data_IF_457498012632
#
_entry.id   IF_457498012632
#
_cell.length_a   1.000
_cell.length_b   1.000
_cell.length_c   1.000
_cell.angle_alpha   90.00
_cell.angle_beta   90.00
_cell.angle_gamma   90.00
#
_symmetry.space_group_name_H-M   'P 1'
#
loop_
_entity.id
_entity.type
_entity.pdbx_description
1 polymer ?
#
# COMPACT_ATOMS: atom_id res chain seq x y z
N UNK A 1 -33.03 26.96 -53.21
CA UNK A 1 -33.06 27.79 -52.93
C UNK A 1 -32.22 28.70 -52.19
N UNK A 2 -31.36 29.60 -52.41
CA UNK A 2 -30.22 30.39 -52.11
C UNK A 2 -30.85 30.95 -50.66
N UNK A 3 -29.58 31.20 -49.52
CA UNK A 3 -29.64 32.30 -48.72
C UNK A 3 -28.04 32.32 -47.86
N UNK A 4 -27.13 32.66 -47.94
CA UNK A 4 -25.89 33.23 -47.24
C UNK A 4 -26.54 34.15 -46.38
N UNK A 5 -25.59 33.50 -45.17
CA UNK A 5 -25.07 34.68 -44.13
C UNK A 5 -23.72 34.76 -43.67
N UNK A 6 -23.27 36.04 -44.12
CA UNK A 6 -21.94 36.44 -43.98
C UNK A 6 -21.34 35.88 -42.47
N UNK A 7 -20.09 35.48 -42.49
CA UNK A 7 -18.99 35.59 -41.28
C UNK A 7 -19.02 37.13 -40.92
N UNK A 8 -18.87 37.58 -40.08
CA UNK A 8 -17.96 38.57 -39.82
C UNK A 8 -16.96 38.21 -38.57
N UNK A 9 -15.87 38.12 -38.92
CA UNK A 9 -14.45 38.00 -38.75
C UNK A 9 -13.94 39.62 -37.74
N UNK A 10 -14.42 39.53 -36.65
CA UNK A 10 -13.70 40.40 -35.60
C UNK A 10 -12.55 39.56 -34.51
N UNK A 11 -10.91 39.96 -35.42
CA UNK A 11 -10.08 39.23 -34.40
C UNK A 11 -9.49 40.73 -33.94
N UNK A 12 -10.24 41.20 -32.74
CA UNK A 12 -9.58 42.07 -31.85
C UNK A 12 -8.40 41.53 -31.30
N UNK A 13 -7.22 41.36 -31.78
CA UNK A 13 -5.91 41.39 -31.27
C UNK A 13 -5.92 42.46 -30.09
N UNK A 14 -5.46 42.15 -28.93
CA UNK A 14 -5.13 42.55 -28.01
C UNK A 14 -3.78 42.39 -27.29
N UNK A 15 -2.84 43.62 -27.39
CA UNK A 15 -1.35 42.95 -26.94
C UNK A 15 -1.50 42.50 -25.42
N UNK A 16 -1.18 41.13 -24.85
CA UNK A 16 -0.35 41.21 -24.05
C UNK A 16 0.86 41.53 -23.40
N UNK A 17 0.64 42.42 -22.30
CA UNK A 17 1.78 43.29 -21.25
C UNK A 17 2.34 42.30 -20.44
N UNK A 18 3.44 42.19 -21.13
CA UNK A 18 4.00 41.29 -19.56
C UNK A 18 4.66 41.92 -18.78
N UNK A 19 3.52 41.35 -17.68
CA UNK A 19 3.66 41.74 -16.28
C UNK A 19 4.94 41.44 -15.68
N UNK A 20 5.58 40.77 -16.15
CA UNK A 20 7.12 40.19 -15.40
C UNK A 20 8.08 41.28 -15.48
N UNK A 21 8.14 42.32 -16.61
CA UNK A 21 9.46 43.39 -16.54
C UNK A 21 9.21 44.80 -15.40
N UNK A 22 8.17 44.28 -15.03
CA UNK A 22 7.65 45.88 -14.07
C UNK A 22 8.95 46.04 -12.67
N UNK A 23 9.04 45.05 -12.66
CA UNK A 23 9.61 45.07 -10.84
C UNK A 23 10.78 44.73 -10.72
N UNK A 24 11.48 45.09 -11.55
CA UNK A 24 13.44 45.00 -11.44
C UNK A 24 13.64 46.28 -12.43
N UNK A 25 13.54 47.63 -12.40
CA UNK A 25 13.68 48.60 -12.94
C UNK A 25 13.95 50.10 -12.41
N UNK A 26 14.49 50.72 -11.93
CA UNK A 26 14.09 52.10 -11.14
C UNK A 26 13.65 52.99 -12.23
N UNK A 27 12.67 53.06 -11.50
CA UNK A 27 11.42 53.85 -12.49
C UNK A 27 10.94 55.21 -11.06
N UNK A 28 11.67 56.22 -11.73
CA UNK A 28 10.70 57.63 -11.56
C UNK A 28 10.45 58.84 -12.34
N UNK A 29 11.07 58.26 -13.36
CA UNK A 29 11.27 59.73 -14.33
C UNK A 29 10.60 59.18 -16.39
N UNK A 30 9.63 58.52 -16.42
CA UNK A 30 9.21 58.13 -17.77
C UNK A 30 8.17 58.74 -17.82
N UNK A 31 6.89 58.98 -16.42
CA UNK A 31 5.57 59.03 -16.56
C UNK A 31 5.65 60.46 -17.12
N UNK A 32 6.25 61.48 -16.89
CA UNK A 32 6.51 63.14 -17.03
C UNK A 32 6.18 63.82 -17.91
N UNK A 33 6.89 62.94 -19.60
CA UNK A 33 7.26 63.47 -20.76
C UNK A 33 6.65 63.19 -21.85
N UNK A 34 5.83 62.69 -21.98
CA UNK A 34 4.76 62.25 -23.00
C UNK A 34 3.88 63.47 -23.53
N UNK A 35 4.09 63.84 -24.23
CA UNK A 35 3.14 65.19 -25.09
C UNK A 35 1.77 64.55 -25.63
N UNK A 36 0.96 64.25 -24.84
CA UNK A 36 -0.96 63.97 -25.10
C UNK A 36 -1.08 64.98 -26.40
N UNK A 37 -0.33 64.51 -27.43
CA UNK A 37 -1.13 64.46 -29.08
C UNK A 37 -2.37 63.91 -29.16
N UNK A 38 -3.24 63.95 -28.89
CA UNK A 38 -4.60 63.51 -29.34
C UNK A 38 -5.83 64.50 -28.44
N UNK A 39 -6.39 65.61 -28.84
CA UNK A 39 -7.30 66.30 -28.49
C UNK A 39 -8.76 65.58 -29.43
N UNK A 40 -9.38 64.75 -28.59
CA UNK A 40 -10.91 64.48 -29.12
C UNK A 40 -11.83 66.04 -29.13
N UNK A 41 -12.18 66.15 -30.00
CA UNK A 41 -13.12 67.23 -29.94
C UNK A 41 -14.21 66.69 -29.21
N UNK A 42 -14.74 67.44 -27.85
CA UNK A 42 -15.85 67.03 -27.42
C UNK A 42 -15.75 66.81 -25.73
N UNK A 43 -14.60 66.42 -25.07
CA UNK A 43 -14.69 65.97 -23.86
C UNK A 43 -14.24 67.28 -23.07
N UNK A 44 -14.94 67.75 -22.33
CA UNK A 44 -14.93 68.68 -21.21
C UNK A 44 -13.36 68.82 -20.42
N UNK A 45 -12.48 69.57 -20.04
CA UNK A 45 -11.37 69.26 -19.82
C UNK A 45 -11.37 68.83 -18.15
N UNK A 46 -12.58 69.02 -17.56
CA UNK A 46 -12.82 68.88 -16.30
C UNK A 46 -12.97 67.17 -16.00
N UNK A 47 -13.48 66.54 -16.95
CA UNK A 47 -13.88 65.05 -17.20
C UNK A 47 -12.10 64.37 -17.51
N UNK A 48 -11.62 65.32 -18.25
CA UNK A 48 -9.63 64.05 -18.59
C UNK A 48 -9.19 64.61 -17.11
N UNK A 49 -9.60 65.75 -16.45
CA UNK A 49 -8.93 66.11 -14.94
C UNK A 49 -9.54 65.34 -13.90
N UNK A 50 -10.39 65.06 -13.87
CA UNK A 50 -11.47 63.98 -13.24
C UNK A 50 -10.43 62.54 -13.06
N UNK A 51 -10.58 61.98 -14.46
CA UNK A 51 -10.20 61.10 -15.00
C UNK A 51 -8.31 60.50 -14.64
N UNK A 52 -8.10 61.79 -14.85
CA UNK A 52 -6.03 61.44 -14.18
C UNK A 52 -6.08 61.28 -12.66
N UNK A 53 -7.02 61.89 -12.27
CA UNK A 53 -6.97 62.50 -10.55
C UNK A 53 -7.36 60.38 -10.14
N UNK A 54 -8.66 59.96 -10.65
CA UNK A 54 -9.33 58.75 -9.92
C UNK A 54 -7.94 57.91 -10.51
N UNK A 55 -7.47 57.68 -11.54
CA UNK A 55 -5.98 57.05 -12.64
C UNK A 55 -5.07 57.07 -11.15
N UNK A 56 -4.74 58.42 -10.27
CA UNK A 56 -3.91 58.77 -10.14
C UNK A 56 -3.74 58.17 -8.55
N UNK A 57 -5.07 58.36 -7.87
CA UNK A 57 -5.40 58.03 -6.80
C UNK A 57 -5.63 56.02 -6.37
N UNK A 58 -5.99 55.36 -7.71
CA UNK A 58 -5.74 54.18 -7.96
C UNK A 58 -4.53 53.31 -8.26
N UNK A 59 -3.87 54.37 -8.28
CA UNK A 59 -2.19 53.86 -8.77
C UNK A 59 -1.58 54.10 -7.36
N UNK A 60 -1.90 55.03 -6.57
CA UNK A 60 -1.85 55.48 -5.24
C UNK A 60 -2.19 54.34 -4.30
N UNK A 61 -3.37 53.57 -4.78
CA UNK A 61 -3.90 52.41 -3.55
C UNK A 61 -3.33 51.53 -4.10
N UNK A 62 -2.83 50.88 -5.32
CA UNK A 62 -2.20 50.22 -5.97
C UNK A 62 -0.61 49.62 -5.24
N UNK A 63 -0.14 50.94 -5.44
CA UNK A 63 1.46 50.70 -4.62
C UNK A 63 1.11 50.86 -3.26
N UNK A 64 0.65 51.63 -2.85
CA UNK A 64 0.19 51.09 -0.94
C UNK A 64 0.13 49.58 -0.88
N UNK A 65 -0.92 49.17 -1.33
CA UNK A 65 -1.27 47.80 -0.95
C UNK A 65 -0.18 46.54 -1.55
N UNK A 66 0.62 46.94 -2.79
CA UNK A 66 1.86 46.43 -3.09
C UNK A 66 2.91 46.93 -1.72
N UNK A 67 3.41 47.93 -1.59
CA UNK A 67 4.46 47.89 -0.93
C UNK A 67 4.19 47.16 1.26
N UNK A 68 2.73 47.29 1.53
CA UNK A 68 2.36 46.61 2.80
C UNK A 68 2.18 45.22 2.73
N UNK A 69 2.03 44.79 1.38
CA UNK A 69 2.15 43.25 1.17
C UNK A 69 3.33 42.73 1.15
N UNK A 70 4.41 43.75 0.21
CA UNK A 70 5.92 43.81 0.55
C UNK A 70 6.33 43.26 1.71
N UNK A 71 6.19 44.17 2.70
CA UNK A 71 6.55 44.69 4.50
C UNK A 71 5.88 43.52 4.73
N UNK A 72 4.85 42.84 5.20
CA UNK A 72 4.21 42.22 5.13
C UNK A 72 4.79 40.46 4.54
N UNK A 73 5.41 40.63 3.61
CA UNK A 73 6.29 38.82 3.04
C UNK A 73 7.64 38.99 4.23
N UNK A 74 7.96 40.35 3.53
CA UNK A 74 9.62 40.31 4.48
C UNK A 74 9.63 40.24 6.24
N UNK A 75 8.91 41.03 6.58
CA UNK A 75 8.55 40.45 7.64
C UNK A 75 8.13 38.46 8.23
N UNK A 76 7.59 37.88 7.62
CA UNK A 76 7.07 36.76 7.78
C UNK A 76 7.83 35.62 6.98
N UNK A 77 8.79 36.02 6.17
CA UNK A 77 9.70 34.94 5.77
C UNK A 77 10.85 34.66 6.28
N UNK A 78 11.05 35.67 7.54
CA UNK A 78 12.20 34.26 8.45
C UNK A 78 11.46 33.46 9.36
N UNK A 79 10.19 33.51 9.55
CA UNK A 79 9.48 33.18 10.47
C UNK A 79 9.24 31.67 9.49
N UNK A 80 8.73 31.61 8.24
CA UNK A 80 8.50 30.84 7.16
C UNK A 80 9.43 30.41 7.20
N UNK A 81 11.01 30.64 7.00
CA UNK A 81 12.35 29.93 6.85
C UNK A 81 12.54 29.28 8.12
N UNK A 82 12.45 29.64 9.38
CA UNK A 82 12.64 29.00 10.97
C UNK A 82 11.92 27.95 10.75
N UNK A 83 10.54 27.75 10.13
CA UNK A 83 9.49 26.90 10.33
C UNK A 83 9.86 25.80 9.68
N UNK A 84 10.52 25.92 8.48
CA UNK A 84 10.82 25.15 7.32
C UNK A 84 11.93 24.09 7.73
N UNK A 85 12.84 25.17 8.21
CA UNK A 85 13.94 24.45 8.70
C UNK A 85 13.88 23.61 10.11
N UNK A 86 12.83 23.93 10.70
CA UNK A 86 12.12 23.39 12.35
C UNK A 86 11.45 21.68 11.79
N UNK A 87 10.86 21.87 10.74
CA UNK A 87 9.77 20.92 10.66
C UNK A 87 10.31 19.58 10.45
N UNK A 88 11.37 19.61 9.48
CA UNK A 88 11.93 18.12 9.39
C UNK A 88 12.62 17.46 10.71
N UNK A 89 13.01 18.84 11.96
CA UNK A 89 13.21 17.88 13.17
C UNK A 89 12.31 17.65 14.28
N UNK A 90 11.24 18.58 13.65
CA UNK A 90 9.75 17.90 14.77
C UNK A 90 9.55 16.30 14.30
N UNK A 91 9.18 16.81 12.69
CA UNK A 91 8.70 15.28 12.33
C UNK A 91 9.48 14.37 12.65
N UNK A 92 10.68 14.18 12.57
CA UNK A 92 11.67 13.19 12.82
C UNK A 92 11.74 12.90 14.29
N UNK A 93 11.96 13.96 15.00
CA UNK A 93 11.48 13.12 16.26
C UNK A 93 10.32 12.86 16.71
N UNK A 94 9.26 13.25 16.40
CA UNK A 94 8.03 12.51 16.33
C UNK A 94 7.67 11.17 16.28
N UNK A 95 8.47 10.92 14.95
CA UNK A 95 8.16 9.39 14.55
C UNK A 95 9.29 7.87 15.82
N UNK A 96 10.76 8.51 15.64
CA UNK A 96 11.60 8.03 16.22
C UNK A 96 10.74 7.83 18.02
N UNK A 97 10.25 8.86 18.66
CA UNK A 97 9.28 9.06 19.88
C UNK A 97 8.86 8.08 19.87
N UNK A 98 7.77 7.64 18.83
CA UNK A 98 6.64 6.29 18.68
C UNK A 98 7.37 5.13 19.15
N UNK A 99 9.10 4.53 18.25
CA UNK A 99 9.52 3.71 18.38
C UNK A 99 9.90 3.98 19.66
N UNK A 100 10.80 4.79 20.18
CA UNK A 100 11.46 4.74 21.47
C UNK A 100 9.70 4.28 22.89
N UNK A 101 8.98 4.85 22.34
CA UNK A 101 7.61 4.46 23.40
C UNK A 101 7.43 2.44 23.25
N UNK A 102 7.79 1.79 22.19
CA UNK A 102 7.67 0.67 21.78
C UNK A 102 8.28 0.36 22.65
N UNK A 103 9.77 0.57 22.46
CA UNK A 103 10.20 -0.11 23.26
C UNK A 103 10.67 -0.31 24.96
N UNK A 104 10.11 1.24 25.55
CA UNK A 104 9.64 1.55 26.76
C UNK A 104 9.08 0.23 27.16
N UNK A 105 7.47 0.01 26.33
CA UNK A 105 6.50 -0.57 27.01
C UNK A 105 6.86 -2.29 26.80
N UNK A 106 7.50 -2.56 25.98
CA UNK A 106 7.95 -4.10 26.28
C UNK A 106 9.19 -4.60 26.33
N UNK A 107 9.82 -3.34 26.85
CA UNK A 107 11.34 -3.59 27.72
C UNK A 107 12.25 -5.07 27.50
N UNK A 108 11.81 -5.33 26.45
CA UNK A 108 12.91 -6.54 25.66
C UNK A 108 14.53 -5.89 24.75
N UNK A 109 15.18 -5.49 26.14
CA UNK A 109 16.65 -5.10 25.53
C UNK A 109 17.68 -6.23 25.31
N UNK A 110 17.40 -7.71 25.83
CA UNK A 110 18.53 -8.69 25.00
C UNK A 110 17.93 -9.65 23.96
N UNK A 111 18.53 -10.82 23.69
CA UNK A 111 18.02 -11.61 23.24
C UNK A 111 17.60 -12.64 23.93
N UNK A 112 18.13 -13.09 25.27
CA UNK A 112 17.42 -13.32 25.98
C UNK A 112 15.93 -12.98 26.68
N UNK A 113 16.09 -11.55 27.15
CA UNK A 113 14.66 -11.35 27.50
C UNK A 113 13.62 -11.55 25.65
N UNK A 114 14.26 -11.11 24.92
CA UNK A 114 13.75 -11.37 23.69
C UNK A 114 12.83 -12.61 23.28
N UNK A 115 13.69 -14.21 23.94
CA UNK A 115 12.89 -15.58 23.70
C UNK A 115 11.82 -15.71 24.71
N UNK A 116 11.56 -14.82 25.49
CA UNK A 116 10.33 -14.48 26.36
C UNK A 116 9.18 -13.94 25.88
N UNK A 117 9.18 -13.47 24.75
CA UNK A 117 8.06 -12.47 23.92
C UNK A 117 6.94 -14.09 23.66
N UNK A 118 5.63 -13.25 24.07
CA UNK A 118 4.85 -14.10 23.90
C UNK A 118 3.94 -13.55 22.22
N UNK A 119 3.32 -14.46 22.01
CA UNK A 119 2.41 -14.24 20.55
C UNK A 119 1.56 -13.23 20.49
N UNK A 120 0.95 -12.86 21.66
CA UNK A 120 0.33 -11.70 21.89
C UNK A 120 0.68 -9.92 21.70
N UNK A 121 1.82 -10.36 22.32
CA UNK A 121 3.00 -8.96 22.61
C UNK A 121 3.54 -8.85 20.70
N UNK A 122 3.97 -10.09 20.21
CA UNK A 122 5.00 -10.12 19.32
C UNK A 122 3.39 -9.55 18.06
N UNK A 123 2.29 -9.50 17.91
CA UNK A 123 1.25 -9.56 17.15
C UNK A 123 0.70 -7.88 17.48
N UNK A 124 1.06 -7.70 18.57
CA UNK A 124 1.01 -5.78 19.19
C UNK A 124 1.91 -4.62 17.97
N UNK A 125 3.03 -5.78 18.57
CA UNK A 125 3.99 -4.79 18.12
C UNK A 125 4.24 -4.94 16.28
N UNK A 126 3.57 -6.46 15.78
CA UNK A 126 3.87 -6.24 14.21
C UNK A 126 2.30 -5.81 13.90
N UNK A 127 1.86 -5.62 14.83
CA UNK A 127 0.14 -4.83 14.22
C UNK A 127 0.67 -3.13 14.20
N UNK A 128 1.48 -2.26 15.07
CA UNK A 128 1.40 -1.33 15.09
C UNK A 128 2.43 -1.19 13.79
N UNK A 129 3.44 -2.11 13.77
CA UNK A 129 4.43 -1.63 12.22
C UNK A 129 3.55 -1.85 11.11
N UNK A 130 2.54 -3.09 10.63
CA UNK A 130 1.52 -2.80 10.07
C UNK A 130 0.76 -2.06 9.71
N UNK A 131 -0.16 -1.33 10.84
CA UNK A 131 -1.22 -0.47 10.68
C UNK A 131 -0.79 1.10 10.43
N UNK A 132 0.41 1.66 11.69
CA UNK A 132 0.96 3.11 11.89
C UNK A 132 2.14 3.37 11.14
N UNK A 133 3.46 2.60 11.57
CA UNK A 133 4.30 2.74 10.84
C UNK A 133 4.35 2.50 9.47
N UNK A 134 4.15 1.40 9.07
CA UNK A 134 4.85 1.17 7.54
C UNK A 134 3.69 0.28 6.55
N UNK A 135 2.38 0.82 7.05
CA UNK A 135 1.65 0.22 6.10
C UNK A 135 1.24 -0.71 4.54
N UNK A 136 1.39 0.52 3.80
CA UNK A 136 1.97 0.33 2.51
C UNK A 136 2.89 -0.84 2.06
N UNK A 137 4.35 -0.64 2.55
CA UNK A 137 5.42 -1.84 2.59
C UNK A 137 5.11 -3.24 3.38
N UNK A 138 4.45 -3.04 4.34
CA UNK A 138 4.35 -4.37 5.00
C UNK A 138 2.93 -5.09 3.93
N UNK A 139 1.91 -4.61 3.51
CA UNK A 139 0.87 -4.90 2.98
C UNK A 139 1.41 -5.54 1.52
N UNK A 140 1.94 -4.95 0.96
CA UNK A 140 3.04 -4.98 -0.52
C UNK A 140 3.61 -6.32 -0.66
N UNK A 141 4.34 -6.03 0.63
CA UNK A 141 5.46 -7.86 0.84
C UNK A 141 4.72 -8.58 1.29
N UNK A 142 3.70 -8.86 2.14
CA UNK A 142 2.97 -10.02 1.83
C UNK A 142 1.64 -10.40 0.69
N UNK A 143 2.06 -9.60 -0.20
CA UNK A 143 1.15 -9.69 -1.34
C UNK A 143 2.10 -10.47 -2.76
N UNK A 144 3.19 -9.58 -2.41
CA UNK A 144 4.59 -10.11 -3.05
C UNK A 144 5.26 -11.39 -2.68
N UNK A 145 5.45 -11.79 -1.31
CA UNK A 145 5.44 -12.72 -0.94
C UNK A 145 4.87 -14.25 -1.56
N UNK A 146 3.60 -13.74 -1.55
CA UNK A 146 2.43 -14.65 -2.05
C UNK A 146 2.76 -14.69 -3.64
N UNK A 147 2.88 -13.88 -4.92
CA UNK A 147 3.71 -14.08 -5.49
C UNK A 147 4.97 -14.39 -5.99
N UNK A 148 6.10 -14.30 -5.22
CA UNK A 148 7.23 -14.84 -4.98
C UNK A 148 7.35 -16.61 -4.98
N UNK A 149 6.66 -17.19 -4.81
CA UNK A 149 5.85 -18.71 -4.14
C UNK A 149 5.53 -19.36 -5.69
N UNK A 150 4.65 -18.12 -6.98
CA UNK A 150 4.93 -19.53 -7.70
C UNK A 150 6.03 -19.04 -9.30
N UNK A 151 7.67 -18.64 -8.70
CA UNK A 151 8.78 -19.07 -9.43
C UNK A 151 9.35 -20.47 -8.87
N UNK A 152 8.57 -20.92 -8.36
CA UNK A 152 8.54 -22.77 -7.64
C UNK A 152 7.55 -23.57 -8.62
N UNK A 153 8.34 -24.01 -9.32
CA UNK A 153 7.19 -25.01 -10.61
C UNK A 153 5.94 -26.48 -9.57
N UNK A 154 6.28 -26.27 -8.60
CA UNK A 154 5.69 -27.31 -7.71
C UNK A 154 4.16 -26.69 -7.29
N UNK A 155 4.14 -25.79 -6.94
CA UNK A 155 3.66 -24.42 -6.68
C UNK A 155 2.85 -24.26 -7.68
N UNK A 156 3.80 -23.52 -8.88
CA UNK A 156 2.50 -23.26 -10.20
C UNK A 156 1.92 -24.02 -10.67
N UNK A 157 2.69 -25.05 -10.70
CA UNK A 157 1.76 -26.06 -11.58
C UNK A 157 0.49 -26.75 -10.60
N UNK A 158 0.29 -26.68 -9.44
CA UNK A 158 -0.55 -27.12 -8.40
C UNK A 158 -1.87 -25.70 -8.86
N UNK A 159 -1.66 -25.15 -8.62
CA UNK A 159 -1.85 -23.58 -9.02
C UNK A 159 -2.72 -23.24 -10.18
N UNK A 160 -2.16 -23.85 -11.47
CA UNK A 160 -2.66 -24.02 -12.80
C UNK A 160 -3.65 -24.97 -13.23
N UNK A 161 -3.47 -26.12 -12.11
CA UNK A 161 -4.29 -27.34 -12.36
C UNK A 161 -5.44 -27.58 -11.90
N UNK A 162 -5.74 -26.22 -10.59
CA UNK A 162 -7.25 -26.14 -9.60
C UNK A 162 -7.92 -25.16 -10.59
N UNK A 163 -7.62 -24.48 -12.07
CA UNK A 163 -8.50 -24.00 -12.73
C UNK A 163 -9.24 -22.60 -12.13
N UNK A 164 -8.38 -21.78 -10.81
CA UNK A 164 -9.27 -21.06 -10.28
C UNK A 164 -8.00 -19.65 -11.02
N UNK A 165 -7.19 -20.10 -12.00
CA UNK A 165 -6.65 -18.99 -12.63
C UNK A 165 -6.61 -18.68 -14.26
N UNK A 166 -8.12 -19.35 -14.45
CA UNK A 166 -8.51 -20.01 -16.08
C UNK A 166 -9.40 -18.61 -16.97
N UNK A 167 -9.74 -18.08 -15.74
CA UNK A 167 -10.96 -16.37 -16.13
C UNK A 167 -10.26 -15.54 -14.87
N UNK A 168 -10.45 -14.49 -14.91
CA UNK A 168 -9.57 -13.03 -14.71
C UNK A 168 -11.36 -12.89 -13.28
N UNK A 169 -11.69 -13.26 -14.01
CA UNK A 169 -13.33 -13.36 -12.68
C UNK A 169 -13.01 -14.82 -11.40
N UNK A 170 -12.35 -15.81 -11.66
CA UNK A 170 -12.01 -16.12 -10.41
C UNK A 170 -10.41 -16.09 -10.23
N UNK A 171 -9.77 -15.89 -11.02
CA UNK A 171 -8.59 -14.73 -10.04
C UNK A 171 -8.73 -13.48 -9.19
N UNK A 172 -9.45 -13.06 -10.02
CA UNK A 172 -10.06 -11.79 -8.54
C UNK A 172 -10.55 -12.39 -7.50
N UNK A 173 -11.44 -13.45 -7.27
CA UNK A 173 -12.27 -13.97 -6.56
C UNK A 173 -10.65 -14.85 -5.72
N UNK A 174 -10.20 -15.59 -6.33
CA UNK A 174 -8.82 -16.31 -5.55
C UNK A 174 -8.21 -15.41 -4.95
N UNK A 175 -8.14 -13.93 -5.51
CA UNK A 175 -6.99 -13.49 -4.79
C UNK A 175 -7.08 -12.84 -3.84
N UNK A 176 -8.19 -12.12 -3.78
CA UNK A 176 -9.70 -11.48 -2.37
C UNK A 176 -9.50 -12.36 -1.70
N UNK A 177 -10.13 -13.88 -1.67
CA UNK A 177 -10.23 -14.87 -0.96
C UNK A 177 -8.96 -15.58 -0.41
N UNK A 178 -7.53 -15.21 -0.59
CA UNK A 178 -6.38 -15.36 -0.75
C UNK A 178 -6.36 -14.42 0.47
N UNK A 179 -6.09 -13.04 0.06
CA UNK A 179 -6.05 -12.02 0.85
C UNK A 179 -6.74 -11.71 2.28
N UNK A 180 -8.24 -11.73 1.81
CA UNK A 180 -9.03 -12.19 3.02
C UNK A 180 -8.59 -13.55 4.36
N UNK A 181 -8.12 -14.79 4.13
CA UNK A 181 -7.66 -15.59 4.92
C UNK A 181 -6.60 -14.94 5.92
N UNK A 182 -5.13 -14.85 4.96
CA UNK A 182 -3.81 -13.92 5.04
C UNK A 182 -4.16 -12.54 6.25
N UNK A 183 -5.46 -11.78 5.88
CA UNK A 183 -5.26 -11.09 6.93
C UNK A 183 -6.24 -11.24 8.13
N UNK A 184 -7.03 -12.46 7.86
CA UNK A 184 -8.15 -13.24 8.79
C UNK A 184 -6.81 -13.26 10.33
N UNK A 185 -5.44 -13.63 9.95
CA UNK A 185 -4.88 -14.70 11.03
C UNK A 185 -3.85 -13.83 11.17
N UNK A 186 -3.68 -12.42 10.47
CA UNK A 186 -2.46 -11.64 10.78
C UNK A 186 -3.16 -10.20 11.26
N UNK A 187 -4.38 -9.82 11.12
CA UNK A 187 -4.60 -8.88 11.89
C UNK A 187 -5.71 -9.16 12.91
N UNK A 188 -5.61 -9.98 13.25
CA UNK A 188 -6.87 -10.21 14.92
C UNK A 188 -6.08 -10.85 15.80
N UNK A 189 -6.07 -10.43 16.76
CA UNK A 189 -5.62 -11.43 18.04
C UNK A 189 -5.04 -13.06 17.86
N UNK A 190 -3.71 -13.39 18.13
CA UNK A 190 -3.74 -14.60 18.06
C UNK A 190 -4.90 -15.80 18.88
N UNK A 191 -5.20 -15.21 19.98
CA UNK A 191 -6.39 -15.81 20.92
C UNK A 191 -7.51 -15.76 20.46
N UNK A 192 -7.97 -14.51 19.10
CA UNK A 192 -9.11 -14.40 19.16
C UNK A 192 -9.99 -15.56 18.42
N UNK A 193 -11.30 -15.71 17.98
CA UNK A 193 -11.96 -16.44 17.35
C UNK A 193 -11.59 -16.27 15.68
N UNK A 194 -11.72 -15.25 15.68
CA UNK A 194 -11.20 -15.12 13.99
C UNK A 194 -9.95 -15.11 13.51
N UNK A 195 -8.83 -15.36 14.15
CA UNK A 195 -7.32 -16.09 14.24
C UNK A 195 -7.92 -17.58 13.94
N UNK A 196 -8.12 -17.91 14.81
CA UNK A 196 -8.55 -19.37 14.90
C UNK A 196 -9.38 -20.13 13.97
N UNK A 197 -10.53 -19.12 13.42
CA UNK A 197 -11.06 -19.78 12.17
C UNK A 197 -10.10 -19.37 10.61
N UNK A 198 -9.41 -18.30 10.68
CA UNK A 198 -8.93 -18.04 9.31
C UNK A 198 -7.48 -18.90 9.33
N UNK A 199 -6.94 -19.58 10.13
CA UNK A 199 -6.11 -20.83 10.31
C UNK A 199 -7.32 -22.44 10.45
N UNK A 200 -8.21 -22.63 10.99
CA UNK A 200 -9.01 -23.52 10.70
C UNK A 200 -9.33 -23.99 9.29
N UNK A 201 -9.97 -22.47 8.35
CA UNK A 201 -10.25 -22.75 7.47
C UNK A 201 -8.90 -22.69 6.07
N UNK A 202 -7.85 -22.37 6.73
CA UNK A 202 -6.55 -22.47 5.86
C UNK A 202 -6.26 -24.07 5.54
N UNK A 203 -6.07 -24.40 7.18
CA UNK A 203 -6.22 -25.92 7.21
C UNK A 203 -7.09 -26.83 6.47
N UNK A 204 -7.90 -26.53 6.55
CA UNK A 204 -9.06 -27.26 5.78
C UNK A 204 -9.06 -26.92 4.13
N UNK A 205 -8.87 -25.79 3.67
CA UNK A 205 -9.15 -25.98 2.45
C UNK A 205 -7.32 -26.49 1.63
N UNK A 206 -6.45 -26.67 2.50
CA UNK A 206 -5.10 -27.43 1.54
C UNK A 206 -5.37 -28.75 2.40
N UNK A 207 -6.15 -29.33 3.39
CA UNK A 207 -5.70 -30.49 4.31
C UNK A 207 -6.37 -31.88 2.99
N UNK A 208 -7.10 -32.15 1.73
CA UNK A 208 -7.39 -32.55 0.69
C UNK A 208 -6.02 -32.68 -0.08
N UNK A 209 -5.48 -31.52 -0.29
CA UNK A 209 -4.17 -31.63 -1.37
C UNK A 209 -3.13 -31.79 -0.48
N UNK A 210 -2.52 -31.80 0.65
CA UNK A 210 -1.92 -32.30 1.71
C UNK A 210 -2.07 -34.03 1.41
N UNK A 211 -2.89 -34.33 2.39
CA UNK A 211 -3.25 -35.63 2.35
C UNK A 211 -2.94 -36.12 0.86
N UNK A 212 -3.16 -35.63 -0.21
CA UNK A 212 -2.82 -36.49 -1.67
C UNK A 212 -1.13 -36.01 -2.04
N UNK A 213 -0.50 -35.68 -1.27
CA UNK A 213 0.80 -35.53 -1.84
C UNK A 213 0.57 -34.11 -2.78
N UNK A 214 0.16 -33.38 -2.81
CA UNK A 214 0.14 -32.35 -3.87
C UNK A 214 0.62 -31.15 -3.34
N UNK A 215 0.55 -30.32 -2.28
CA UNK A 215 1.20 -30.05 -1.56
C UNK A 215 2.23 -30.29 -0.66
N UNK A 216 3.67 -30.02 -0.72
CA UNK A 216 4.68 -30.58 -0.15
C UNK A 216 4.99 -29.58 1.05
N UNK A 217 5.42 -30.17 1.76
CA UNK A 217 5.62 -29.64 3.49
C UNK A 217 6.82 -28.39 3.03
N UNK A 218 7.92 -28.81 2.44
CA UNK A 218 8.85 -27.96 1.95
C UNK A 218 8.42 -26.76 1.56
N UNK A 219 7.29 -26.93 0.44
CA UNK A 219 6.70 -25.58 -0.44
C UNK A 219 5.47 -25.08 0.53
N UNK A 220 5.45 -25.67 1.87
CA UNK A 220 4.33 -24.87 2.73
C UNK A 220 5.40 -23.84 3.85
N UNK A 221 6.74 -24.86 4.21
CA UNK A 221 7.70 -24.10 4.89
C UNK A 221 8.32 -22.76 4.20
N UNK A 222 8.63 -22.97 3.05
CA UNK A 222 8.92 -21.97 1.60
C UNK A 222 7.93 -20.90 2.04
N UNK A 223 6.77 -20.93 2.11
CA UNK A 223 5.74 -19.98 1.90
C UNK A 223 5.24 -19.13 3.10
N UNK A 224 5.31 -20.33 4.60
CA UNK A 224 5.88 -19.24 6.02
C UNK A 224 7.00 -18.81 5.69
N UNK A 225 7.86 -19.22 5.02
CA UNK A 225 9.48 -18.20 5.43
C UNK A 225 9.10 -16.74 4.07
N UNK A 226 8.24 -16.57 3.22
CA UNK A 226 8.56 -15.47 2.39
C UNK A 226 7.16 -14.66 3.31
N UNK A 227 6.18 -15.26 3.86
CA UNK A 227 5.07 -14.04 4.85
C UNK A 227 6.30 -13.32 6.22
N UNK A 228 6.96 -14.01 6.63
CA UNK A 228 7.67 -13.36 7.48
C UNK A 228 8.82 -12.80 6.70
N UNK A 229 9.94 -13.34 5.89
CA UNK A 229 10.69 -12.50 5.17
C UNK A 229 10.41 -11.20 4.29
N UNK A 230 9.38 -11.00 3.81
CA UNK A 230 9.28 -9.98 2.78
C UNK A 230 9.11 -8.84 3.59
N UNK A 231 8.27 -8.64 4.73
CA UNK A 231 7.87 -7.51 5.64
C UNK A 231 9.53 -6.94 5.51
N UNK A 232 10.27 -7.39 5.89
CA UNK A 232 11.32 -7.15 6.92
C UNK A 232 12.30 -6.45 5.57
N UNK A 233 12.29 -7.76 4.67
CA UNK A 233 13.08 -6.95 3.60
C UNK A 233 12.52 -5.61 2.61
N UNK A 234 11.20 -5.62 2.93
CA UNK A 234 10.90 -4.00 1.87
C UNK A 234 10.49 -3.09 3.06
N UNK A 235 10.63 -3.52 4.20
CA UNK A 235 10.58 -2.03 4.90
C UNK A 235 12.33 -1.87 5.00
N UNK A 236 12.86 -2.48 5.64
CA UNK A 236 14.50 -2.31 5.65
C UNK A 236 15.07 -2.04 3.98
N UNK A 237 14.26 -1.92 2.81
CA UNK A 237 14.94 -1.42 1.62
C UNK A 237 13.73 -0.45 1.21
N UNK A 238 12.86 -0.29 1.42
CA UNK A 238 11.57 0.72 0.89
C UNK A 238 11.27 2.08 1.60
N UNK A 239 11.52 1.58 3.47
CA UNK A 239 11.03 2.41 4.18
C UNK A 239 11.83 3.73 4.65
N UNK A 240 11.52 4.16 5.00
CA UNK A 240 12.33 5.76 6.14
C UNK A 240 12.98 5.27 7.34
N UNK A 241 13.33 3.83 7.85
CA UNK A 241 13.85 3.07 8.23
C UNK A 241 14.19 1.95 8.72
N UNK A 242 15.06 1.25 9.39
CA UNK A 242 15.40 -0.44 9.01
C UNK A 242 14.21 -0.56 10.47
N UNK A 243 13.46 -1.71 10.52
CA UNK A 243 13.19 -2.62 11.60
C UNK A 243 14.13 -2.66 12.92
N UNK A 244 13.63 -2.50 14.19
CA UNK A 244 14.20 -2.54 14.98
C UNK A 244 14.90 -4.29 15.49
N UNK A 245 15.74 -5.05 16.48
CA UNK A 245 15.42 -5.84 16.63
C UNK A 245 14.52 -6.52 17.26
N UNK A 246 13.66 -5.39 18.24
CA UNK A 246 12.24 -5.54 18.42
C UNK A 246 11.31 -5.87 17.84
N UNK A 247 11.48 -5.41 16.57
CA UNK A 247 10.30 -5.57 15.71
C UNK A 247 10.48 -7.07 14.97
N UNK A 248 11.26 -7.38 14.76
CA UNK A 248 12.20 -7.94 13.90
C UNK A 248 11.72 -9.66 14.32
N UNK A 249 12.29 -9.55 15.94
CA UNK A 249 12.01 -10.56 16.91
C UNK A 249 10.34 -10.91 16.98
N UNK A 250 9.29 -9.95 16.84
CA UNK A 250 7.62 -9.99 17.22
C UNK A 250 7.78 -10.11 15.61
N UNK A 251 8.08 -10.18 14.71
CA UNK A 251 7.70 -11.04 13.05
C UNK A 251 7.65 -12.11 12.89
N UNK A 252 9.02 -12.43 13.55
CA UNK A 252 9.99 -13.78 13.80
C UNK A 252 8.81 -15.24 15.01
N UNK A 253 8.57 -14.60 15.79
CA UNK A 253 7.76 -14.10 16.70
C UNK A 253 5.87 -15.24 16.51
N UNK A 254 5.92 -14.08 16.12
CA UNK A 254 4.41 -14.22 15.15
C UNK A 254 3.97 -15.11 14.08
N UNK A 255 4.78 -15.05 13.22
CA UNK A 255 5.02 -15.73 11.95
C UNK A 255 5.25 -17.69 12.03
N UNK A 256 6.33 -17.73 13.30
CA UNK A 256 6.16 -19.12 14.04
C UNK A 256 5.12 -19.67 14.84
N UNK A 257 4.49 -18.90 15.47
CA UNK A 257 3.23 -19.21 15.66
C UNK A 257 2.11 -19.26 14.83
N UNK A 258 1.81 -18.73 14.27
CA UNK A 258 1.28 -18.81 12.78
C UNK A 258 1.46 -20.57 11.84
N UNK A 259 2.85 -20.77 11.42
CA UNK A 259 3.14 -21.94 10.93
C UNK A 259 3.12 -23.01 12.19
N UNK A 260 3.33 -22.76 13.19
CA UNK A 260 2.33 -24.14 14.37
C UNK A 260 1.35 -24.15 13.89
N UNK A 261 0.11 -23.00 14.09
CA UNK A 261 -1.15 -22.94 14.01
C UNK A 261 -1.61 -23.65 12.26
N UNK A 262 -0.59 -23.82 11.69
CA UNK A 262 -1.05 -24.28 10.15
C UNK A 262 -0.21 -25.53 10.21
N UNK A 263 -0.24 -25.97 11.16
CA UNK A 263 0.80 -27.41 11.12
C UNK A 263 2.44 -27.64 10.30
N UNK A 264 2.75 -26.94 10.10
CA UNK A 264 4.17 -26.46 9.55
C UNK A 264 5.52 -26.97 9.49
N UNK A 265 6.12 -28.17 9.50
CA UNK A 265 7.10 -28.66 9.74
C UNK A 265 8.14 -28.16 9.79
N UNK A 266 9.22 -28.33 10.44
CA UNK A 266 10.50 -27.39 10.69
C UNK A 266 11.31 -28.48 11.13
N UNK A 267 11.45 -29.63 10.77
CA UNK A 267 12.34 -30.47 10.66
C UNK A 267 13.51 -30.28 9.59
N UNK A 268 13.49 -29.46 8.72
CA UNK A 268 14.52 -28.85 7.47
C UNK A 268 15.21 -27.75 8.46
N UNK A 269 14.54 -27.01 9.14
CA UNK A 269 15.75 -25.86 10.01
C UNK A 269 16.20 -26.85 10.96
N UNK A 270 17.78 -26.20 10.47
CA UNK A 270 19.42 -26.70 12.30
C UNK A 270 18.93 -26.97 14.02
N UNK A 271 17.60 -25.90 13.86
CA UNK A 271 16.85 -25.95 15.28
C UNK A 271 15.36 -26.74 15.25
N UNK A 272 15.07 -27.12 14.15
CA UNK A 272 13.40 -27.73 14.05
C UNK A 272 13.25 -28.74 15.06
N UNK A 273 14.32 -29.81 15.61
CA UNK A 273 14.03 -30.80 16.62
C UNK A 273 14.14 -30.13 18.21
N UNK A 274 15.59 -29.27 18.14
CA UNK A 274 15.73 -28.62 19.24
C UNK A 274 14.93 -27.75 19.66
N UNK A 275 14.48 -27.14 19.25
CA UNK A 275 14.13 -26.07 19.23
C UNK A 275 14.46 -24.45 19.31
N UNK A 276 13.95 -23.49 18.49
CA UNK A 276 14.75 -22.22 18.62
C UNK A 276 14.39 -21.27 19.55
N UNK A 277 15.29 -20.65 20.02
CA UNK A 277 15.40 -19.83 21.38
C UNK A 277 14.48 -18.00 21.30
N UNK A 278 14.57 -18.14 20.05
CA UNK A 278 13.79 -16.70 20.08
C UNK A 278 13.37 -16.46 18.37
N UNK A 279 12.44 -15.55 18.14
CA UNK A 279 11.86 -15.26 16.96
C UNK A 279 13.17 -14.90 15.99
N UNK A 280 14.37 -14.03 16.40
CA UNK A 280 15.20 -14.25 15.61
C UNK A 280 16.43 -15.35 14.90
N UNK A 281 16.68 -16.06 16.13
CA UNK A 281 16.60 -17.37 15.06
C UNK A 281 16.02 -17.97 14.46
N UNK A 282 14.77 -17.78 15.10
CA UNK A 282 13.67 -18.75 13.92
C UNK A 282 14.26 -18.07 12.71
N UNK A 283 13.86 -16.49 12.24
CA UNK A 283 14.06 -15.71 11.44
C UNK A 283 15.71 -16.45 10.60
N UNK A 284 16.33 -16.42 11.27
CA UNK A 284 17.92 -16.63 10.68
C UNK A 284 17.89 -18.14 9.99
N UNK A 285 17.42 -18.97 10.23
CA UNK A 285 17.51 -20.03 10.01
C UNK A 285 16.39 -20.45 8.90
N UNK A 286 15.25 -19.41 8.88
CA UNK A 286 13.91 -19.76 7.87
C UNK A 286 14.88 -19.26 6.52
N UNK A 287 15.80 -18.12 6.74
CA UNK A 287 16.03 -16.96 5.72
C UNK A 287 17.01 -17.85 4.93
N UNK A 288 18.39 -18.82 5.66
CA UNK A 288 19.36 -19.32 5.27
C UNK A 288 18.46 -20.55 4.48
N UNK A 289 17.90 -21.24 5.29
CA UNK A 289 16.64 -22.40 4.40
C UNK A 289 16.28 -21.76 2.83
N UNK A 290 15.50 -21.06 3.31
CA UNK A 290 15.03 -20.42 1.79
C UNK A 290 15.67 -20.00 0.76
N UNK A 291 16.42 -19.45 0.87
CA UNK A 291 17.71 -19.11 -0.29
C UNK A 291 18.18 -20.38 -0.39
N UNK A 292 18.76 -21.64 -0.33
CA UNK A 292 19.13 -22.76 -0.75
C UNK A 292 17.72 -23.38 -1.27
N UNK A 293 16.44 -23.27 -0.99
CA UNK A 293 15.61 -23.98 -1.48
C UNK A 293 15.15 -23.16 -2.51
N UNK A 294 15.24 -21.96 -2.64
CA UNK A 294 15.03 -21.07 -3.80
C UNK A 294 16.36 -21.27 -4.66
N UNK A 295 17.29 -21.59 -4.20
CA UNK A 295 18.41 -21.88 -5.67
C UNK A 295 18.40 -22.86 -6.10
N UNK A 296 17.88 -24.34 -5.16
CA UNK A 296 17.21 -25.56 -5.72
C UNK A 296 15.91 -25.36 -6.77
N UNK A 297 15.24 -25.25 -6.05
CA UNK A 297 13.65 -25.24 -6.87
C UNK A 297 13.38 -24.25 -7.34
N UNK A 298 14.03 -22.83 -7.24
CA UNK A 298 13.07 -21.83 -8.00
C UNK A 298 13.65 -21.87 -9.29
N UNK A 299 13.33 -22.93 -10.21
CA UNK A 299 13.85 -22.50 -11.83
C UNK A 299 13.02 -22.02 -12.86
N UNK A 300 13.35 -21.86 -14.28
CA UNK A 300 12.63 -21.68 -15.00
C UNK A 300 11.46 -22.71 -15.85
N UNK A 301 9.78 -22.29 -15.32
CA UNK A 301 8.85 -23.40 -16.11
C UNK A 301 8.07 -21.78 -16.50
N UNK A 302 7.23 -22.97 -17.68
CA UNK A 302 6.45 -22.20 -18.52
C UNK A 302 4.93 -21.91 -17.20
N UNK A 303 4.66 -22.81 -16.66
CA UNK A 303 3.54 -22.35 -15.43
C UNK A 303 3.41 -21.85 -14.35
N UNK A 304 5.10 -21.53 -14.09
CA UNK A 304 5.61 -20.20 -12.84
C UNK A 304 5.34 -18.52 -14.37
N UNK A 305 5.51 -18.89 -15.26
CA UNK A 305 4.46 -17.46 -16.12
C UNK A 305 3.44 -17.50 -16.20
N UNK A 306 2.90 -18.22 -17.08
CA UNK A 306 1.42 -18.66 -16.64
C UNK A 306 0.45 -17.94 -15.59
N UNK A 307 1.35 -18.53 -14.14
CA UNK A 307 0.30 -18.18 -12.86
C UNK A 307 0.85 -17.04 -12.61
N UNK A 308 2.02 -16.27 -12.88
CA UNK A 308 2.52 -14.80 -12.31
C UNK A 308 2.00 -13.92 -13.55
N UNK A 309 1.14 -13.83 -14.84
CA UNK A 309 0.54 -13.34 -15.67
C UNK A 309 -0.92 -12.79 -15.15
N UNK A 310 -1.40 -13.96 -14.54
CA UNK A 310 -2.82 -13.70 -13.87
C UNK A 310 -2.62 -12.99 -13.16
N UNK A 311 -1.82 -13.41 -12.01
CA UNK A 311 -1.49 -12.23 -10.63
C UNK A 311 -1.26 -11.05 -10.95
N UNK A 312 -0.34 -10.95 -12.01
CA UNK A 312 0.37 -9.46 -12.83
C UNK A 312 -0.91 -8.71 -13.26
N UNK A 313 -1.73 -9.46 -13.99
CA UNK A 313 -2.79 -8.93 -14.54
C UNK A 313 -3.95 -8.19 -13.39
N UNK A 314 -3.86 -8.77 -12.06
CA UNK A 314 -4.92 -8.28 -11.36
C UNK A 314 -4.17 -6.79 -10.62
N UNK A 315 -2.91 -6.65 -10.35
CA UNK A 315 -2.02 -5.86 -9.57
C UNK A 315 -2.39 -4.70 -10.50
N UNK A 316 -2.30 -4.55 -12.13
CA UNK A 316 -2.25 -3.72 -13.28
C UNK A 316 -3.40 -3.52 -13.00
N UNK A 317 -4.72 -3.90 -12.42
CA UNK A 317 -6.03 -4.06 -13.49
C UNK A 317 -6.45 -2.06 -13.37
N UNK A 318 -6.58 -1.64 -11.84
CA UNK A 318 -6.47 -0.17 -11.50
C UNK A 318 -5.68 0.35 -12.12
N UNK A 319 -4.96 0.03 -13.43
CA UNK A 319 -4.24 1.01 -13.88
C UNK A 319 -4.90 1.67 -15.31
N UNK A 320 -5.25 2.56 -15.93
CA UNK A 320 -5.24 3.14 -17.30
C UNK A 320 -4.58 1.78 -18.53
N UNK A 321 -5.50 0.90 -19.51
CA UNK A 321 -4.51 -0.15 -20.54
C UNK A 321 -3.23 0.49 -20.60
N UNK A 322 -2.99 1.75 -20.95
CA UNK A 322 -2.06 2.60 -21.63
C UNK A 322 -1.06 2.36 -21.16
N UNK A 323 -1.01 2.23 -19.54
CA UNK A 323 0.04 2.19 -18.77
C UNK A 323 0.14 0.57 -17.85
N UNK A 324 -0.66 -0.11 -18.50
CA UNK A 324 -0.25 -1.60 -18.16
C UNK A 324 1.57 -1.94 -18.58
N UNK A 325 1.98 -1.76 -19.51
CA UNK A 325 3.40 -1.97 -19.46
C UNK A 325 4.08 -1.66 -19.04
N UNK A 326 3.98 -0.09 -18.15
CA UNK A 326 4.38 0.50 -16.88
C UNK A 326 4.39 0.06 -16.20
N UNK A 327 3.27 -0.40 -15.40
CA UNK A 327 2.62 -1.73 -14.31
C UNK A 327 3.86 -2.57 -14.45
N UNK A 328 3.72 -3.17 -15.59
CA UNK A 328 4.84 -4.58 -15.54
C UNK A 328 6.16 -4.24 -15.28
N UNK A 329 6.70 -2.90 -16.05
CA UNK A 329 7.94 -2.54 -15.88
C UNK A 329 7.92 -2.88 -14.40
N UNK A 330 7.05 -2.22 -13.36
CA UNK A 330 7.20 -2.01 -11.76
C UNK A 330 7.62 -3.68 -11.01
N UNK A 331 6.65 -4.52 -11.80
CA UNK A 331 6.70 -5.85 -11.00
C UNK A 331 7.61 -5.87 -11.22
N UNK A 332 8.61 -6.25 -12.42
CA UNK A 332 9.72 -6.80 -12.68
C UNK A 332 11.15 -6.04 -11.93
N UNK A 333 10.52 -4.68 -11.57
CA UNK A 333 11.51 -4.25 -11.07
C UNK A 333 11.53 -4.59 -9.42
N UNK A 334 10.46 -5.35 -8.81
CA UNK A 334 10.06 -5.49 -7.66
C UNK A 334 11.10 -7.10 -7.60
N UNK A 335 11.55 -8.00 -8.52
CA UNK A 335 11.80 -8.68 -8.26
C UNK A 335 13.35 -9.01 -8.54
N UNK A 336 13.70 -9.79 -7.95
CA UNK A 336 15.35 -10.11 -8.05
C UNK A 336 15.60 -11.06 -9.65
N UNK A 337 16.53 -11.51 -9.78
CA UNK A 337 17.19 -12.09 -11.25
C UNK A 337 16.71 -13.62 -11.46
N UNK A 338 16.65 -14.12 -9.83
CA UNK A 338 16.19 -15.73 -9.86
C UNK A 338 15.40 -15.65 -10.33
N UNK A 339 14.00 -14.37 -9.97
CA UNK A 339 12.75 -14.92 -9.47
C UNK A 339 12.57 -14.71 -11.08
N UNK A 340 12.98 -13.14 -11.80
CA UNK A 340 12.38 -13.55 -13.22
C UNK A 340 13.04 -14.23 -14.14
N UNK A 341 14.17 -14.84 -13.74
CA UNK A 341 14.49 -15.90 -14.65
C UNK A 341 13.61 -17.19 -14.67
N UNK A 342 13.02 -17.35 -13.51
CA UNK A 342 11.96 -18.27 -13.42
C UNK A 342 10.68 -18.52 -13.87
N UNK A 343 10.67 -16.83 -14.07
CA UNK A 343 8.85 -16.69 -14.36
C UNK A 343 8.97 -16.12 -15.73
N UNK A 344 10.21 -15.95 -16.77
CA UNK A 344 10.42 -15.59 -17.85
C UNK A 344 10.33 -14.31 -18.00
N UNK A 345 10.88 -13.12 -17.13
CA UNK A 345 10.02 -11.94 -16.85
C UNK A 345 11.78 -11.30 -17.35
N UNK A 346 11.26 -10.35 -18.19
CA UNK A 346 12.40 -9.38 -18.85
C UNK A 346 12.94 -8.52 -17.88
N UNK A 347 14.50 -8.28 -17.19
CA UNK A 347 14.56 -6.84 -16.99
C UNK A 347 13.91 -5.57 -16.93
N UNK A 348 13.38 -4.40 -15.57
CA UNK A 348 13.25 -3.33 -16.02
C UNK A 348 14.24 -2.91 -17.29
N UNK A 349 13.63 -1.57 -17.81
CA UNK A 349 14.48 -0.32 -18.47
C UNK A 349 15.02 -0.10 -17.22
N UNK A 350 16.56 0.58 -17.59
CA UNK A 350 17.59 1.30 -17.20
C UNK A 350 16.43 2.63 -16.68
N UNK A 351 15.70 3.11 -17.54
CA UNK A 351 14.86 4.58 -17.35
C UNK A 351 13.92 4.02 -16.37
N UNK A 352 13.17 3.28 -16.50
CA UNK A 352 11.82 2.54 -15.41
C UNK A 352 12.89 2.12 -13.41
N UNK A 353 14.00 1.56 -13.71
CA UNK A 353 14.59 1.28 -12.76
C UNK A 353 14.98 2.52 -11.97
N UNK A 354 15.52 3.53 -12.55
CA UNK A 354 16.28 4.97 -12.24
C UNK A 354 15.05 5.69 -11.62
N UNK A 355 13.92 5.70 -12.71
CA UNK A 355 12.42 6.95 -12.14
C UNK A 355 12.11 5.58 -10.79
N UNK A 356 11.75 4.39 -10.65
CA UNK A 356 10.80 4.32 -9.56
C UNK A 356 12.01 3.87 -8.50
N UNK A 357 13.31 3.83 -8.76
CA UNK A 357 14.31 4.02 -7.63
C UNK A 357 14.25 5.74 -6.84
N UNK A 358 14.20 6.49 -7.88
CA UNK A 358 13.79 7.96 -7.52
C UNK A 358 12.57 8.34 -6.63
N UNK A 359 11.33 7.64 -7.04
CA UNK A 359 10.26 8.04 -6.85
C UNK A 359 10.40 7.14 -4.94
N UNK A 360 11.00 6.31 -5.19
CA UNK A 360 10.87 5.30 -3.66
C UNK A 360 11.80 6.16 -2.91
N UNK A 361 12.98 6.52 -3.22
CA UNK A 361 13.91 7.34 -2.49
C UNK A 361 13.12 8.70 -1.65
N UNK A 362 12.67 9.10 -2.78
CA UNK A 362 12.11 10.92 -2.73
C UNK A 362 10.53 10.43 -1.70
N UNK A 363 10.16 9.05 -1.73
CA UNK A 363 9.20 9.47 -0.73
C UNK A 363 9.89 8.28 0.78
N UNK A 364 10.77 7.91 1.07
CA UNK A 364 11.32 7.80 1.94
C UNK A 364 11.63 8.89 2.65
N UNK A 365 12.59 10.07 2.26
CA UNK A 365 12.65 11.19 2.40
C UNK A 365 11.67 11.98 2.80
N UNK A 366 10.45 12.37 2.06
CA UNK A 366 9.10 13.13 2.73
C UNK A 366 8.64 12.33 3.69
N UNK A 367 8.86 10.91 4.07
CA UNK A 367 7.90 10.39 5.02
C UNK A 367 9.09 10.64 6.43
N UNK A 368 10.47 10.65 5.94
CA UNK A 368 11.65 10.69 7.35
C UNK A 368 11.19 12.69 7.86
N UNK A 369 11.24 13.55 6.75
CA UNK A 369 11.66 14.65 7.18
C UNK A 369 9.99 15.39 7.01
N UNK A 370 9.05 15.00 6.74
CA UNK A 370 8.31 15.81 5.99
C UNK A 370 7.01 15.43 6.35
N UNK A 371 6.76 14.40 6.47
CA UNK A 371 5.12 13.69 6.88
C UNK A 371 4.95 13.29 7.97
N UNK A 372 3.87 13.92 9.03
CA UNK A 372 4.11 13.73 10.07
C UNK A 372 3.86 11.99 10.42
N UNK A 373 3.92 11.64 11.65
CA UNK A 373 3.55 10.21 12.05
C UNK A 373 2.25 9.96 11.98
N UNK A 374 1.92 8.66 11.38
CA UNK A 374 0.14 8.70 11.67
C UNK A 374 -0.31 8.60 13.02
N UNK A 375 -1.31 9.11 12.86
CA UNK A 375 -2.43 9.23 14.06
C UNK A 375 -3.30 7.58 14.50
N UNK A 376 -3.47 7.36 15.62
CA UNK A 376 -3.81 6.05 15.39
C UNK A 376 -5.50 5.92 14.38
N UNK A 377 -6.24 7.59 14.46
CA UNK A 377 -7.81 7.51 13.97
C UNK A 377 -7.29 7.37 12.36
N UNK A 378 -6.33 7.66 12.10
CA UNK A 378 -5.97 7.18 10.52
C UNK A 378 -5.25 6.29 10.54
N UNK A 379 -5.16 4.59 11.65
CA UNK A 379 -4.55 3.81 11.28
C UNK A 379 -4.85 2.78 10.00
N UNK A 380 -4.49 2.36 9.14
CA UNK A 380 -4.67 1.04 7.99
C UNK A 380 -5.31 0.00 8.34
N UNK A 381 -6.53 -0.53 8.11
CA UNK A 381 -7.59 -1.28 8.27
C UNK A 381 -7.64 -1.62 6.66
N UNK A 382 -7.85 -2.79 7.30
CA UNK A 382 -8.15 -3.72 5.61
C UNK A 382 -9.44 -4.12 5.76
N UNK A 383 -9.86 -4.46 6.79
CA UNK A 383 -11.34 -5.45 7.07
C UNK A 383 -12.19 -4.42 8.36
N UNK A 384 -13.37 -5.01 8.44
CA UNK A 384 -14.31 -4.26 9.56
C UNK A 384 -13.94 -5.17 11.00
N UNK A 385 -13.45 -4.46 11.85
CA UNK A 385 -13.39 -4.98 13.26
C UNK A 385 -14.80 -5.90 13.82
N UNK A 386 -16.08 -5.01 13.70
CA UNK A 386 -17.09 -6.17 14.26
C UNK A 386 -17.73 -6.51 13.37
N UNK A 387 -18.64 -7.40 13.02
CA UNK A 387 -19.33 -8.34 12.21
C UNK A 387 -20.59 -7.23 12.14
N UNK A 388 -21.44 -7.34 11.02
CA UNK A 388 -22.45 -6.80 10.88
C UNK A 388 -24.20 -7.66 11.48
N UNK A 389 -24.70 -6.99 11.55
CA UNK A 389 -26.28 -8.02 11.78
C UNK A 389 -26.59 -9.22 11.68
N UNK A 390 -25.62 -9.35 10.56
CA UNK A 390 -25.99 -11.32 9.52
C UNK A 390 -24.51 -11.99 10.33
N UNK A 391 -23.51 -11.44 10.85
CA UNK A 391 -22.55 -12.07 11.56
C UNK A 391 -21.65 -12.20 10.04
N UNK A 392 -21.39 -10.96 9.85
CA UNK A 392 -20.75 -10.90 8.60
C UNK A 392 -19.78 -9.73 8.73
N UNK A 393 -18.50 -9.98 7.85
CA UNK A 393 -17.48 -9.07 7.64
C UNK A 393 -17.24 -8.31 6.23
N UNK A 394 -16.80 -6.90 5.86
CA UNK A 394 -16.27 -6.87 4.83
C UNK A 394 -15.28 -6.09 4.56
N UNK A 395 -14.16 -6.47 3.68
CA UNK A 395 -12.93 -5.16 3.16
C UNK A 395 -13.29 -3.78 3.06
N UNK A 396 -12.81 -2.92 3.78
CA UNK A 396 -13.02 -1.29 3.95
C UNK A 396 -12.25 -1.12 2.15
N UNK A 397 -11.11 -1.60 1.78
CA UNK A 397 -10.49 -0.81 0.36
C UNK A 397 -10.20 -2.41 -0.29
N UNK A 398 -10.19 -2.09 -1.63
CA UNK A 398 -10.34 -3.62 -2.69
C UNK A 398 -9.18 -2.66 -3.66
N UNK A 399 -8.24 -3.95 -4.20
CA UNK A 399 -7.50 -3.28 -5.27
C UNK A 399 -8.12 -3.75 -6.75
N UNK A 400 -8.48 -4.76 -6.93
CA UNK A 400 -9.47 -5.21 -8.33
C UNK A 400 -10.52 -4.74 -8.43
N UNK A 401 -11.23 -5.93 -8.36
CA UNK A 401 -12.82 -6.01 -8.39
C UNK A 401 -12.82 -5.59 -6.53
N UNK A 402 -14.26 -5.33 -6.49
CA UNK A 402 -15.34 -4.95 -4.88
C UNK A 402 -15.39 -5.98 -3.83
N UNK A 403 -14.74 -7.11 -4.19
CA UNK A 403 -15.35 -8.68 -3.13
C UNK A 403 -15.69 -8.01 -2.25
N UNK A 404 -16.38 -8.22 -1.78
CA UNK A 404 -16.87 -8.35 0.17
C UNK A 404 -16.71 -6.54 0.58
N UNK A 405 -16.66 -5.90 -0.12
CA UNK A 405 -17.18 -4.72 0.11
C UNK A 405 -18.32 -3.99 0.23
N UNK A 406 -18.52 -3.67 1.11
CA UNK A 406 -20.24 -2.94 1.48
C UNK A 406 -20.69 -1.76 0.39
N UNK A 407 -21.59 -1.81 -0.03
CA UNK A 407 -21.85 -0.42 -1.12
C UNK A 407 -21.95 0.83 -0.44
N UNK A 408 -21.57 1.54 0.42
CA UNK A 408 -22.11 2.12 1.30
C UNK A 408 -22.07 3.84 0.41
N UNK A 409 -22.63 4.80 0.86
CA UNK A 409 -22.69 6.07 -0.08
C UNK A 409 -21.27 6.47 -0.18
N UNK A 410 -20.33 6.54 0.48
CA UNK A 410 -18.77 6.48 0.04
C UNK A 410 -18.15 5.78 -0.91
N UNK A 411 -18.27 4.36 -1.02
CA UNK A 411 -17.97 3.11 -1.69
C UNK A 411 -18.39 3.73 -3.17
N UNK A 412 -19.58 4.35 -3.14
CA UNK A 412 -20.10 4.11 -4.22
C UNK A 412 -19.92 5.89 -5.22
N UNK A 413 -19.81 6.75 -4.74
CA UNK A 413 -20.26 7.82 -4.64
C UNK A 413 -18.78 8.80 -4.32
N UNK A 414 -17.96 8.26 -3.54
CA UNK A 414 -16.49 8.96 -3.60
C UNK A 414 -15.05 9.10 -4.21
N UNK A 415 -14.89 10.24 -4.30
CA UNK A 415 -13.24 10.39 -5.58
C UNK A 415 -12.77 9.11 -5.53
N UNK A 416 -12.71 7.56 -5.15
CA UNK A 416 -12.04 6.52 -5.50
C UNK A 416 -12.82 5.75 -6.25
N UNK A 417 -14.44 5.54 -5.86
CA UNK A 417 -15.67 5.27 -6.84
C UNK A 417 -15.50 5.72 -8.02
N UNK A 418 -15.40 6.86 -8.08
CA UNK A 418 -15.32 7.91 -9.47
C UNK A 418 -14.41 7.68 -10.64
N UNK A 419 -13.37 7.88 -9.87
CA UNK A 419 -11.96 7.31 -10.11
C UNK A 419 -12.37 5.87 -10.97
N UNK A 420 -12.81 5.07 -10.25
CA UNK A 420 -13.32 3.53 -10.75
C UNK A 420 -13.87 3.41 -11.78
N UNK A 421 -15.20 4.20 -11.55
CA UNK A 421 -16.02 4.15 -12.79
C UNK A 421 -15.32 4.72 -14.02
N UNK A 422 -14.69 6.20 -13.49
CA UNK A 422 -14.14 7.00 -14.88
C UNK A 422 -12.85 5.94 -15.95
N UNK A 423 -12.49 4.79 -15.39
CA UNK A 423 -11.52 3.31 -15.83
C UNK A 423 -12.23 2.64 -16.37
N UNK A 424 -13.74 2.57 -16.54
CA UNK A 424 -14.80 1.57 -16.73
C UNK A 424 -14.69 -0.05 -15.83
N UNK A 425 -14.66 0.47 -14.40
CA UNK A 425 -14.60 -0.56 -13.37
C UNK A 425 -15.61 -0.82 -12.72
N UNK A 426 -15.95 -2.30 -12.51
CA UNK A 426 -17.24 -2.01 -11.19
C UNK A 426 -16.76 -1.17 -9.88
N UNK A 427 -17.51 -0.63 -9.56
CA UNK A 427 -17.64 -0.26 -7.79
C UNK A 427 -18.79 -1.01 -7.21
N UNK A 428 -18.36 -0.92 -5.54
CA UNK A 428 -19.26 -1.81 -4.74
C UNK A 428 -20.78 -1.76 -4.96
N UNK A 429 -21.29 -2.82 -5.19
CA UNK A 429 -22.53 -3.13 -5.38
C UNK A 429 -23.26 -2.79 -6.51
N UNK A 430 -22.56 -3.21 -7.77
CA UNK A 430 -22.28 -3.47 -9.39
C UNK A 430 -22.77 -4.96 -9.45
N UNK A 431 -23.39 -4.71 -10.42
CA UNK A 431 -23.42 -6.13 -10.44
C UNK A 431 -24.55 -7.19 -9.62
N UNK A 432 -25.24 -7.02 -8.98
CA UNK A 432 -25.52 -7.52 -8.00
C UNK A 432 -24.73 -8.09 -6.77
N UNK A 433 -25.35 -9.83 -6.60
CA UNK A 433 -24.09 -10.51 -6.13
C UNK A 433 -23.36 -10.97 -6.10
N UNK A 434 -22.82 -10.65 -7.53
CA UNK A 434 -21.34 -11.08 -8.25
C UNK A 434 -20.02 -10.83 -7.19
N UNK A 435 -19.92 -9.57 -6.62
CA UNK A 435 -19.02 -9.58 -5.61
C UNK A 435 -19.09 -9.54 -3.95
N UNK A 436 -19.93 -10.16 -3.77
CA UNK A 436 -20.75 -10.47 -2.54
C UNK A 436 -20.63 -9.11 -1.69
N UNK A 437 -21.48 -8.43 -1.81
CA UNK A 437 -21.76 -6.89 -1.54
C UNK A 437 -22.36 -6.69 0.03
N UNK A 438 -22.75 -8.02 0.35
CA UNK A 438 -23.53 -8.76 2.16
C UNK A 438 -21.93 -9.06 2.48
N UNK A 439 -20.85 -8.95 2.21
CA UNK A 439 -19.62 -9.45 3.11
C UNK A 439 -19.10 -10.51 3.49
N UNK A 440 -18.43 -11.30 3.72
CA UNK A 440 -17.77 -12.51 3.99
C UNK A 440 -18.31 -13.45 5.21
N UNK A 441 -18.46 -14.37 5.53
CA UNK A 441 -18.15 -15.47 6.96
C UNK A 441 -16.84 -16.19 6.93
N UNK A 442 -15.77 -16.28 7.40
CA UNK A 442 -14.46 -16.91 7.32
C UNK A 442 -14.86 -17.90 7.03
N UNK A 443 -15.52 -19.25 7.72
CA UNK A 443 -16.13 -20.41 7.14
C UNK A 443 -16.09 -20.48 5.57
N UNK A 444 -16.92 -19.51 4.89
CA UNK A 444 -17.30 -19.75 3.62
C UNK A 444 -16.48 -19.14 2.67
N UNK A 445 -14.78 -18.71 3.63
CA UNK A 445 -13.78 -18.06 2.19
C UNK A 445 -13.34 -18.88 1.35
N UNK A 446 -13.35 -19.26 0.28
CA UNK A 446 -12.46 -19.40 -0.60
C UNK A 446 -13.16 -20.15 -1.79
N UNK A 447 -12.77 -20.81 -3.04
CA UNK A 447 -13.63 -21.34 -4.28
C UNK A 447 -14.71 -21.79 -4.08
N UNK A 448 -15.76 -21.62 -4.96
CA UNK A 448 -17.25 -21.57 -4.57
C UNK A 448 -17.73 -23.18 -4.09
N UNK A 449 -16.76 -23.98 -4.78
CA UNK A 449 -17.26 -25.48 -4.49
C UNK A 449 -17.05 -25.93 -3.01
N UNK A 450 -16.55 -25.00 -2.02
CA UNK A 450 -15.89 -25.42 -0.74
C UNK A 450 -16.75 -24.15 -0.04
N UNK A 451 -17.90 -23.39 -0.43
CA UNK A 451 -18.74 -23.10 0.15
C UNK A 451 -19.77 -23.75 1.26
N UNK A 452 -19.72 -23.61 2.65
CA UNK A 452 -20.17 -24.44 3.24
C UNK A 452 -20.34 -25.52 3.85
N UNK A 453 -18.80 -26.40 2.95
CA UNK A 453 -18.46 -27.70 3.48
C UNK A 453 -17.34 -27.15 4.41
N UNK A 454 -16.98 -28.17 4.81
CA UNK A 454 -15.80 -28.52 6.21
C UNK A 454 -16.68 -27.87 7.65
N UNK A 455 -17.90 -27.73 7.75
CA UNK A 455 -17.89 -27.17 9.10
C UNK A 455 -17.24 -28.14 10.25
N UNK A 456 -17.92 -29.43 10.25
CA UNK A 456 -16.75 -30.05 11.52
C UNK A 456 -15.48 -30.29 11.33
N UNK A 457 -14.66 -30.14 10.93
CA UNK A 457 -13.37 -30.18 9.97
C UNK A 457 -12.67 -28.79 11.09
N UNK A 458 -13.57 -27.79 10.99
CA UNK A 458 -13.19 -26.19 11.17
C UNK A 458 -13.60 -26.34 13.50
N UNK A 459 -14.48 -26.99 13.22
CA UNK A 459 -15.10 -27.16 14.66
C UNK A 459 -13.87 -27.90 15.54
N UNK A 460 -13.29 -28.93 14.93
CA UNK A 460 -12.77 -29.89 15.49
C UNK A 460 -11.05 -28.79 15.52
N UNK A 461 -11.13 -28.64 14.56
CA UNK A 461 -9.72 -27.54 14.12
C UNK A 461 -9.53 -26.47 15.81
N UNK A 462 -11.11 -25.72 15.06
CA UNK A 462 -10.93 -24.93 16.02
C UNK A 462 -10.95 -25.48 18.20
N UNK A 463 -10.96 -26.40 18.47
CA UNK A 463 -11.26 -26.91 19.88
C UNK A 463 -9.22 -27.17 20.30
N UNK A 464 -8.48 -27.90 19.01
CA UNK A 464 -7.09 -28.06 19.00
C UNK A 464 -6.45 -26.81 19.39
N UNK A 465 -6.84 -25.87 17.90
CA UNK A 465 -5.96 -24.55 18.11
C UNK A 465 -6.35 -23.76 19.46
N UNK A 466 -7.16 -23.85 20.39
CA UNK A 466 -7.74 -23.29 21.41
C UNK A 466 -6.76 -24.01 22.89
N UNK A 467 -6.73 -24.89 22.69
CA UNK A 467 -5.83 -25.78 23.34
C UNK A 467 -4.20 -25.77 23.74
N UNK A 468 -3.99 -25.61 22.53
CA UNK A 468 -2.37 -25.06 22.74
C UNK A 468 -2.04 -24.02 22.06
N UNK A 469 -2.54 -23.32 21.48
CA UNK A 469 -2.31 -21.47 20.83
C UNK A 469 -3.07 -20.59 21.98
N UNK A 470 -2.58 -20.71 23.37
CA UNK A 470 -3.04 -20.16 24.25
C UNK A 470 -2.38 -18.55 24.65
N UNK A 471 -1.59 -17.61 23.56
CA UNK A 471 -0.98 -16.25 23.49
C UNK A 471 0.50 -16.43 24.21
N UNK A 472 1.21 -17.87 24.66
CA UNK A 472 2.01 -17.89 25.45
C UNK A 472 3.05 -17.68 24.28
N UNK A 473 3.99 -17.74 24.48
CA UNK A 473 5.71 -17.61 24.12
C UNK A 473 5.66 -19.20 23.05
N UNK A 474 5.85 -19.06 21.34
CA UNK A 474 6.21 -20.26 20.82
C UNK A 474 7.26 -21.09 20.96
N UNK A 475 8.05 -20.65 21.89
CA UNK A 475 9.61 -21.33 21.85
C UNK A 475 9.24 -21.86 22.66
N UNK A 476 8.90 -21.77 24.17
CA UNK A 476 8.53 -22.55 25.04
C UNK A 476 7.25 -23.49 26.08
#
# INVERSE_FOLDING_TARGET
MYRSHKKVNLTAQLPFINIVEIVNGPVPWIIASTPILFKPRGIPLIEVLVYKLSLQYELHQLLGFAATFRDMTTQLLPYAVGLLLAWPVVTTTLRFQRLRKLHKQYAYTTRESMSKMTDEEAFQIQKQVAQLEFPLMFIKSLQFALFRTYGIPSISTLLAKTSQFSSPETSFKRYTDTSVLVQEMVGNNPTSARAYLGLARTRYLHSGYRASGKILDDDMLFTLALFALQPIRFINRYEWRQLSDLERCAIGTFWKSVGDGLEISYEKLPSGKTGFRDGIQWLEEIDAWSEEYEAKFMVPDAKNRETADQTTAVLVYMLPKMLHPVGLQFVSFMMDDRLRKAMYYDPPSAFCSALLSTILTARKLFLRYLALPRPYFLRFASFTEEPDQNNRFFLIQWEAAPYYVKPTFWNRWGPMAWLTWALGRPVPGDEGDKYYPTGYSVPDVGPKYFEGKGRKQLDETLLELKEYRTGKCPFH
#
